data_IF_015099102733
#
_entry.id   IF_015099102733
#
_cell.length_a   1.000
_cell.length_b   1.000
_cell.length_c   1.000
_cell.angle_alpha   90.00
_cell.angle_beta   90.00
_cell.angle_gamma   90.00
#
_symmetry.space_group_name_H-M   'P 1'
#
loop_
_entity.id
_entity.type
_entity.pdbx_description
1 polymer ?
#
# COMPACT_ATOMS: atom_id res chain seq x y z
N UNK A 1 -2.64 12.95 33.05
CA UNK A 1 -2.43 12.38 31.44
C UNK A 1 -1.30 13.19 31.67
N UNK A 2 -0.15 12.60 31.28
CA UNK A 2 1.17 13.59 30.62
C UNK A 2 0.73 13.96 29.13
N UNK A 3 1.45 15.28 29.07
CA UNK A 3 1.64 15.40 27.31
C UNK A 3 2.18 14.15 26.19
N UNK A 4 3.35 13.66 27.63
CA UNK A 4 4.11 12.26 26.92
C UNK A 4 3.48 11.19 26.36
N UNK A 5 2.24 11.09 27.62
CA UNK A 5 1.10 9.79 27.34
C UNK A 5 0.34 10.14 26.06
N UNK A 6 -0.25 11.39 25.90
CA UNK A 6 -0.55 11.44 24.77
C UNK A 6 -0.22 11.67 23.70
N UNK A 7 1.22 11.76 23.29
CA UNK A 7 2.49 11.82 22.46
C UNK A 7 2.14 9.82 22.14
N UNK A 8 2.64 9.27 23.23
CA UNK A 8 2.97 8.06 23.03
C UNK A 8 1.13 7.28 22.44
N UNK A 9 0.30 7.75 22.83
CA UNK A 9 -1.14 7.07 22.34
C UNK A 9 -1.15 7.41 21.06
N UNK A 10 -0.88 8.35 20.59
CA UNK A 10 -1.05 9.22 18.80
C UNK A 10 -0.45 8.23 18.15
N UNK A 11 0.69 7.92 18.90
CA UNK A 11 1.80 6.92 17.99
C UNK A 11 1.49 5.94 17.90
N UNK A 12 1.28 5.27 18.89
CA UNK A 12 0.10 3.40 18.64
C UNK A 12 -0.91 3.84 17.48
N UNK A 13 -1.11 4.79 17.86
CA UNK A 13 -2.91 4.87 16.65
C UNK A 13 -2.22 5.36 15.29
N UNK A 14 -1.54 5.89 14.89
CA UNK A 14 -0.82 5.86 13.81
C UNK A 14 0.10 5.14 13.16
N UNK A 15 0.34 3.89 14.30
CA UNK A 15 1.18 2.57 13.73
C UNK A 15 0.03 1.79 13.07
N UNK A 16 -1.42 1.86 14.32
CA UNK A 16 -1.77 0.82 14.03
C UNK A 16 -3.04 1.28 12.14
N UNK A 17 -2.88 2.66 12.34
CA UNK A 17 -3.39 3.38 10.66
C UNK A 17 -2.88 3.05 9.73
N UNK A 18 -1.31 2.95 9.64
CA UNK A 18 -0.27 2.33 8.97
C UNK A 18 -0.12 1.10 8.41
N UNK A 19 -0.52 0.60 9.57
CA UNK A 19 -0.51 -1.47 9.41
C UNK A 19 -1.85 -1.57 8.59
N UNK A 20 -3.24 -1.22 8.90
CA UNK A 20 -4.10 -1.21 8.00
C UNK A 20 -4.29 -0.45 6.43
N UNK A 21 -3.29 0.17 6.17
CA UNK A 21 -3.40 1.09 5.11
C UNK A 21 -2.33 -0.12 4.21
N UNK A 22 -1.18 -0.70 4.80
CA UNK A 22 -0.66 -1.87 4.39
C UNK A 22 -1.46 -2.71 3.72
N UNK A 23 -1.98 -2.88 4.60
CA UNK A 23 -2.98 -4.52 4.23
C UNK A 23 -3.73 -4.09 3.44
N UNK A 24 -4.77 -2.93 3.38
CA UNK A 24 -5.38 -2.98 2.06
C UNK A 24 -5.07 -2.34 0.96
N UNK A 25 -3.61 -1.72 0.82
CA UNK A 25 -2.66 -1.79 -0.12
C UNK A 25 -2.31 -3.35 -0.74
N UNK A 26 -1.45 -3.82 -0.46
CA UNK A 26 -1.69 -5.40 -0.54
C UNK A 26 -2.57 -6.48 -0.95
N UNK A 27 -3.78 -5.93 -0.34
CA UNK A 27 -5.07 -6.67 -1.25
C UNK A 27 -5.25 -5.91 -2.70
N UNK A 28 -5.20 -4.77 -3.00
CA UNK A 28 -5.61 -4.18 -3.69
C UNK A 28 -4.41 -4.48 -5.20
N UNK A 29 -3.08 -4.92 -4.58
CA UNK A 29 -1.89 -5.29 -5.87
C UNK A 29 -2.36 -6.59 -6.11
N UNK A 30 -2.95 -7.36 -4.85
CA UNK A 30 -3.61 -8.96 -5.56
C UNK A 30 -4.58 -8.84 -6.01
N UNK A 31 -5.46 -8.51 -6.36
CA UNK A 31 -6.62 -7.64 -7.32
C UNK A 31 -6.18 -7.44 -8.88
N UNK A 32 -5.31 -6.72 -8.48
CA UNK A 32 -4.94 -6.12 -9.86
C UNK A 32 -3.60 -6.96 -10.25
N UNK A 33 -3.29 -7.95 -9.79
CA UNK A 33 -2.33 -9.01 -10.02
C UNK A 33 -3.43 -10.21 -10.98
N UNK A 34 -4.38 -10.25 -10.18
CA UNK A 34 -5.50 -11.40 -10.79
C UNK A 34 -5.89 -10.96 -12.16
N UNK A 35 -6.13 -9.81 -11.83
CA UNK A 35 -6.59 -9.00 -13.24
C UNK A 35 -5.99 -9.12 -14.22
N UNK A 36 -4.60 -8.67 -14.15
CA UNK A 36 -3.58 -8.96 -15.33
C UNK A 36 -3.62 -10.41 -15.62
N UNK A 37 -3.00 -11.45 -14.53
CA UNK A 37 -3.48 -12.96 -15.18
C UNK A 37 -4.86 -13.07 -16.40
N UNK A 38 -5.81 -12.83 -15.89
CA UNK A 38 -7.39 -12.26 -16.45
C UNK A 38 -7.17 -12.40 -17.71
N UNK A 39 -6.28 -11.18 -17.89
CA UNK A 39 -6.35 -10.32 -19.40
C UNK A 39 -5.20 -10.61 -19.91
N UNK A 40 -3.86 -11.41 -19.53
CA UNK A 40 -3.45 -12.63 -20.47
C UNK A 40 -3.51 -13.74 -21.15
N UNK A 41 -4.24 -14.48 -19.67
CA UNK A 41 -5.35 -15.94 -20.34
C UNK A 41 -6.64 -15.27 -20.96
N UNK A 42 -6.55 -14.15 -21.59
CA UNK A 42 -7.57 -13.93 -22.45
C UNK A 42 -7.31 -13.65 -23.84
N UNK A 43 -5.99 -12.95 -24.19
CA UNK A 43 -5.36 -12.43 -24.83
C UNK A 43 -4.48 -13.80 -25.72
N UNK A 44 -4.35 -14.99 -24.84
CA UNK A 44 -3.94 -16.17 -25.18
C UNK A 44 -5.30 -16.91 -26.16
N UNK A 45 -6.16 -16.78 -25.90
CA UNK A 45 -7.41 -17.34 -26.29
C UNK A 45 -7.92 -16.32 -27.40
N UNK A 46 -7.58 -14.94 -27.54
CA UNK A 46 -7.62 -14.56 -28.57
C UNK A 46 -7.17 -13.33 -28.55
N UNK A 47 -6.29 -13.11 -29.67
CA UNK A 47 -5.49 -11.71 -29.22
C UNK A 47 -6.03 -10.34 -29.67
N UNK A 48 -6.27 -9.94 -28.19
CA UNK A 48 -7.54 -8.74 -27.71
C UNK A 48 -6.19 -7.68 -27.50
N UNK A 49 -6.17 -7.10 -28.33
CA UNK A 49 -5.02 -5.65 -28.01
C UNK A 49 -4.94 -5.34 -26.44
N UNK A 50 -3.68 -5.79 -26.28
CA UNK A 50 -2.87 -4.55 -25.15
C UNK A 50 -3.64 -4.24 -23.81
N UNK A 51 -2.72 -4.98 -22.86
CA UNK A 51 -2.51 -4.58 -21.41
C UNK A 51 -3.08 -3.21 -21.47
N UNK A 52 -4.26 -2.75 -20.70
CA UNK A 52 -4.85 -1.71 -20.63
C UNK A 52 -3.85 -0.66 -19.39
N UNK A 53 -3.76 0.38 -20.38
CA UNK A 53 -2.55 1.08 -20.01
C UNK A 53 -3.36 1.44 -18.20
N UNK A 54 -4.58 1.36 -17.88
CA UNK A 54 -5.19 2.12 -16.39
C UNK A 54 -4.50 0.79 -15.48
N UNK A 55 -4.33 -0.49 -16.21
CA UNK A 55 -3.46 -1.52 -15.33
C UNK A 55 -2.51 -1.33 -14.89
N UNK A 56 -1.65 -0.76 -15.63
CA UNK A 56 0.06 -0.37 -15.72
C UNK A 56 0.19 0.66 -14.67
N UNK A 57 -1.23 1.35 -14.77
CA UNK A 57 -1.04 3.31 -13.79
C UNK A 57 -1.36 2.92 -12.62
N UNK A 58 -2.15 1.60 -12.11
CA UNK A 58 -3.00 1.26 -10.93
C UNK A 58 -1.87 0.66 -10.05
N UNK A 59 -1.17 -0.01 -11.02
CA UNK A 59 0.32 -1.35 -10.82
C UNK A 59 1.39 0.09 -9.94
N UNK A 60 1.64 1.09 -10.51
CA UNK A 60 2.72 2.10 -10.47
C UNK A 60 2.65 2.86 -9.16
N UNK A 61 1.17 3.36 -9.45
CA UNK A 61 0.67 3.91 -8.31
C UNK A 61 0.63 3.12 -6.76
N UNK A 62 0.43 1.93 -7.11
CA UNK A 62 0.01 1.22 -5.74
C UNK A 62 1.64 0.79 -5.09
N UNK A 63 2.88 0.98 -6.41
CA UNK A 63 3.96 0.65 -5.50
C UNK A 63 4.56 2.17 -4.66
N UNK A 64 4.06 3.39 -5.39
CA UNK A 64 4.35 4.42 -4.99
C UNK A 64 3.62 4.88 -3.29
N UNK A 65 2.83 4.44 -3.80
CA UNK A 65 1.47 4.51 -2.16
C UNK A 65 2.88 3.61 -1.14
N UNK A 66 3.14 2.26 -1.55
CA UNK A 66 3.92 1.41 -0.64
C UNK A 66 5.12 2.24 0.14
N UNK A 67 6.07 2.41 -0.96
CA UNK A 67 6.98 3.29 -0.47
C UNK A 67 7.21 4.68 0.41
N UNK A 68 5.96 4.98 0.35
CA UNK A 68 5.30 6.23 1.14
C UNK A 68 5.06 5.65 2.90
N UNK A 69 3.67 4.66 2.52
CA UNK A 69 3.69 4.61 3.90
C UNK A 69 4.95 3.57 4.77
N UNK A 70 5.51 2.99 4.08
CA UNK A 70 7.17 2.64 4.30
C UNK A 70 7.55 3.72 5.06
N UNK A 71 8.20 4.61 4.41
CA UNK A 71 8.69 5.80 4.77
C UNK A 71 8.27 6.27 6.20
N UNK A 72 6.84 6.35 6.18
CA UNK A 72 6.04 7.25 7.21
C UNK A 72 6.19 6.39 8.58
N UNK A 73 6.10 5.28 8.72
CA UNK A 73 6.10 4.02 9.01
C UNK A 73 7.52 4.46 9.90
N UNK A 74 8.58 4.09 9.16
CA UNK A 74 10.29 3.99 10.10
C UNK A 74 10.27 5.40 10.48
N UNK A 75 9.68 6.59 10.31
CA UNK A 75 9.85 7.97 10.49
C UNK A 75 8.92 7.40 12.03
N UNK A 76 7.69 7.22 11.93
CA UNK A 76 7.08 6.68 13.38
C UNK A 76 7.80 6.20 14.17
N UNK A 77 8.26 4.90 14.09
CA UNK A 77 9.17 4.23 14.84
C UNK A 77 10.33 4.74 15.27
N UNK A 78 10.93 5.88 14.39
CA UNK A 78 12.29 6.51 14.32
C UNK A 78 12.09 8.11 15.68
N UNK A 79 10.49 8.35 15.43
CA UNK A 79 10.11 9.39 16.46
C UNK A 79 10.18 8.49 18.02
N UNK A 80 9.36 7.43 18.19
CA UNK A 80 8.89 6.71 19.04
C UNK A 80 10.10 6.38 20.23
N UNK A 81 11.01 5.67 19.40
CA UNK A 81 12.47 5.32 19.47
C UNK A 81 13.18 6.49 20.12
N UNK A 82 13.17 7.54 19.80
CA UNK A 82 13.43 9.13 20.11
C UNK A 82 13.52 9.70 21.89
N UNK A 83 11.98 9.36 21.82
CA UNK A 83 11.30 9.76 23.35
C UNK A 83 11.97 8.90 24.35
#
# INVERSE_FOLDING_TARGET
MSALDEVLAALATAEELLQQAQRELAAGRSALDEASQALDGLELAAPATAVPAGLQRAGGEVERVQGLLDEVSDAVRGFAAGL
#
